data_IF_943358623559
#
_entry.id   IF_943358623559
#
_cell.length_a   1.000
_cell.length_b   1.000
_cell.length_c   1.000
_cell.angle_alpha   90.00
_cell.angle_beta   90.00
_cell.angle_gamma   90.00
#
_symmetry.space_group_name_H-M   'P 1'
#
loop_
_entity.id
_entity.type
_entity.pdbx_description
1 polymer ?
#
# COMPACT_ATOMS: atom_id res chain seq x y z
N UNK A 1 -3.84 15.92 10.28
CA UNK A 1 -5.66 15.21 10.98
C UNK A 1 -4.78 13.95 9.63
N UNK A 2 -4.68 12.85 10.14
CA UNK A 2 -4.10 11.83 9.26
C UNK A 2 -6.00 11.47 8.70
N UNK A 3 -6.32 11.04 7.38
CA UNK A 3 -6.76 10.60 6.66
C UNK A 3 -6.89 9.69 6.49
N UNK A 4 -7.75 8.81 7.59
CA UNK A 4 -8.01 7.53 8.30
C UNK A 4 -8.29 6.54 6.92
N UNK A 5 -7.13 5.79 6.45
CA UNK A 5 -7.57 4.91 5.66
C UNK A 5 -8.12 3.95 5.73
N UNK A 6 -8.45 4.07 7.01
CA UNK A 6 -9.61 3.00 7.34
C UNK A 6 -11.13 3.35 7.17
N UNK A 7 -11.39 4.50 6.92
CA UNK A 7 -12.72 4.97 6.13
C UNK A 7 -13.22 4.50 4.93
N UNK A 8 -12.38 4.67 4.22
CA UNK A 8 -12.24 3.80 2.62
C UNK A 8 -12.31 2.98 2.37
N UNK A 9 -11.30 2.48 3.57
CA UNK A 9 -11.42 0.76 3.18
C UNK A 9 -12.86 -0.38 3.97
N UNK A 10 -13.38 0.49 4.82
CA UNK A 10 -14.37 0.24 5.07
C UNK A 10 -15.64 0.37 4.33
N UNK A 11 -15.47 2.00 4.16
CA UNK A 11 -16.56 2.01 2.75
C UNK A 11 -16.52 0.98 1.45
N UNK A 12 -15.45 0.73 1.40
CA UNK A 12 -14.98 -0.52 -0.01
C UNK A 12 -16.15 -2.24 0.57
N UNK A 13 -15.41 -2.28 1.56
CA UNK A 13 -15.92 -3.41 2.50
C UNK A 13 -17.33 -3.57 2.63
N UNK A 14 -17.74 -2.50 2.75
CA UNK A 14 -19.51 -2.27 3.30
C UNK A 14 -19.86 -2.20 2.18
N UNK A 15 -19.85 -2.01 1.15
CA UNK A 15 -20.41 -2.04 -0.38
C UNK A 15 -19.90 -3.16 -0.75
N UNK A 16 -18.88 -3.98 -0.63
CA UNK A 16 -18.74 -5.29 -1.26
C UNK A 16 -19.79 -6.42 -0.89
N UNK A 17 -19.55 -6.24 0.61
CA UNK A 17 -20.64 -7.30 1.27
C UNK A 17 -21.93 -6.83 0.55
N UNK A 18 -22.84 -6.11 0.17
CA UNK A 18 -24.09 -6.35 -0.28
C UNK A 18 -24.33 -6.52 -1.83
N UNK A 19 -23.37 -7.13 -2.18
CA UNK A 19 -23.06 -7.82 -3.57
C UNK A 19 -24.09 -9.27 -3.11
N UNK A 20 -24.72 -9.49 -4.62
CA UNK A 20 -25.83 -10.73 -4.00
C UNK A 20 -25.86 -11.05 -5.35
N UNK A 21 -26.91 -11.70 -6.20
CA UNK A 21 -27.28 -12.30 -7.59
C UNK A 21 -27.37 -11.50 -8.51
N UNK A 22 -28.45 -10.19 -7.79
CA UNK A 22 -28.79 -9.66 -8.65
C UNK A 22 -28.62 -7.94 -8.23
N UNK A 23 -27.75 -8.04 -7.14
CA UNK A 23 -27.18 -6.43 -6.92
C UNK A 23 -25.69 -6.91 -6.99
N UNK A 24 -25.07 -5.35 -7.49
CA UNK A 24 -23.75 -5.57 -6.99
C UNK A 24 -22.55 -4.02 -7.19
N UNK A 25 -21.46 -4.10 -6.65
CA UNK A 25 -20.87 -2.73 -6.44
C UNK A 25 -20.08 -1.98 -7.90
N UNK A 26 -20.07 -1.37 -8.12
CA UNK A 26 -19.50 -0.17 -8.80
C UNK A 26 -18.82 0.65 -7.82
N UNK A 27 -17.68 1.25 -9.05
CA UNK A 27 -17.15 2.49 -8.30
C UNK A 27 -17.54 3.98 -8.84
N UNK A 28 -17.83 4.81 -8.22
CA UNK A 28 -18.60 6.00 -8.93
C UNK A 28 -17.60 6.54 -9.62
N UNK A 29 -17.70 7.05 -10.97
CA UNK A 29 -16.79 8.00 -12.10
C UNK A 29 -16.07 9.11 -11.42
N UNK A 30 -15.27 9.64 -11.46
CA UNK A 30 -14.84 10.80 -10.96
C UNK A 30 -14.94 11.59 -9.42
N UNK A 31 -16.00 10.41 -8.49
CA UNK A 31 -15.55 10.86 -7.19
C UNK A 31 -14.89 9.46 -6.16
N UNK A 32 -15.11 9.51 -4.90
CA UNK A 32 -14.26 8.66 -4.28
C UNK A 32 -15.51 8.22 -3.52
N UNK A 33 -15.97 7.24 -3.80
CA UNK A 33 -17.41 6.49 -3.35
C UNK A 33 -18.05 5.13 -4.34
N UNK A 34 -19.20 4.41 -4.43
CA UNK A 34 -19.41 3.53 -4.77
C UNK A 34 -21.13 3.47 -5.29
N UNK A 35 -21.12 3.24 -6.22
CA UNK A 35 -23.14 3.17 -6.57
C UNK A 35 -23.10 1.18 -5.79
N UNK A 36 -24.19 0.84 -5.17
CA UNK A 36 -24.96 -0.50 -5.35
C UNK A 36 -26.03 -0.21 -6.40
N UNK A 37 -25.84 -1.22 -7.45
CA UNK A 37 -26.32 -1.29 -8.47
C UNK A 37 -27.43 -2.86 -8.80
N UNK A 38 -28.70 -2.30 -9.50
CA UNK A 38 -29.34 -3.71 -9.27
C UNK A 38 -29.43 -4.14 -10.52
N UNK A 39 -28.98 -5.61 -10.98
CA UNK A 39 -29.67 -6.07 -12.07
C UNK A 39 -31.27 -6.34 -13.04
N UNK A 40 -31.36 -5.77 -13.60
CA UNK A 40 -32.56 -6.02 -14.33
C UNK A 40 -32.77 -6.13 -15.21
N UNK A 41 -33.78 -7.50 -16.08
CA UNK A 41 -34.00 -7.68 -16.83
C UNK A 41 -35.60 -7.17 -17.22
N UNK A 42 -36.16 -6.31 -18.95
CA UNK A 42 -37.00 -6.41 -19.46
C UNK A 42 -37.53 -6.80 -19.97
N UNK A 43 -38.64 -7.06 -20.57
CA UNK A 43 -39.90 -7.96 -20.96
C UNK A 43 -38.95 -8.48 -22.29
N UNK A 44 -38.18 -7.71 -22.96
CA UNK A 44 -37.48 -7.62 -24.00
C UNK A 44 -36.01 -8.58 -24.00
N UNK A 45 -36.06 -9.05 -22.58
CA UNK A 45 -34.41 -9.68 -22.45
C UNK A 45 -33.28 -8.54 -22.45
N UNK A 46 -33.36 -7.63 -22.69
CA UNK A 46 -32.16 -6.87 -22.48
C UNK A 46 -32.15 -6.52 -20.82
N UNK A 47 -30.69 -6.34 -20.60
CA UNK A 47 -30.37 -5.97 -18.79
C UNK A 47 -29.93 -4.78 -18.99
N UNK A 48 -30.78 -3.91 -18.08
CA UNK A 48 -30.84 -2.61 -17.56
C UNK A 48 -30.25 -3.14 -15.84
N UNK A 49 -29.56 -1.75 -16.01
CA UNK A 49 -28.80 -1.14 -14.33
C UNK A 49 -29.38 0.04 -13.52
N UNK A 50 -30.20 -0.38 -12.93
CA UNK A 50 -30.82 0.43 -11.36
C UNK A 50 -30.13 1.21 -10.35
N UNK A 51 -29.28 2.19 -10.27
CA UNK A 51 -28.46 2.41 -9.25
C UNK A 51 -29.38 3.11 -7.93
N UNK A 52 -29.46 1.64 -6.79
CA UNK A 52 -30.43 1.74 -5.45
C UNK A 52 -29.38 2.76 -4.42
N UNK A 53 -28.49 2.80 -4.48
CA UNK A 53 -27.37 3.77 -3.28
C UNK A 53 -26.38 4.18 -3.79
N UNK A 54 -26.04 5.62 -3.85
CA UNK A 54 -24.87 5.64 -3.88
C UNK A 54 -24.34 5.84 -2.37
N UNK A 55 -23.30 5.59 -1.92
CA UNK A 55 -22.19 5.92 -0.59
C UNK A 55 -21.01 6.42 -0.69
N UNK A 56 -21.02 6.99 -0.26
CA UNK A 56 -19.67 8.03 -0.60
C UNK A 56 -19.37 8.40 1.02
N UNK A 57 -18.19 8.96 1.16
CA UNK A 57 -18.00 9.83 2.60
C UNK A 57 -17.88 10.90 2.51
N UNK A 58 -18.31 12.10 3.34
CA UNK A 58 -17.99 13.34 3.66
C UNK A 58 -16.88 13.76 3.28
N UNK A 59 -16.68 15.25 3.53
CA UNK A 59 -15.63 16.11 2.57
C UNK A 59 -14.35 15.52 4.05
N UNK A 60 -14.92 16.03 5.00
CA UNK A 60 -13.89 14.78 6.03
C UNK A 60 -13.40 13.72 5.89
N UNK A 61 -13.72 12.90 5.36
CA UNK A 61 -13.45 11.21 4.92
C UNK A 61 -13.66 10.42 5.84
N UNK A 62 -14.75 10.63 6.90
CA UNK A 62 -14.95 10.11 7.72
C UNK A 62 -15.98 9.20 8.04
N UNK A 63 -17.63 10.02 7.90
CA UNK A 63 -18.31 9.78 7.61
C UNK A 63 -19.48 9.27 6.60
N UNK A 64 -19.75 8.29 6.70
CA UNK A 64 -20.39 7.53 5.53
C UNK A 64 -22.11 8.54 5.28
N UNK A 65 -22.33 9.13 3.67
CA UNK A 65 -23.08 9.29 3.76
C UNK A 65 -23.65 8.67 2.14
N UNK A 66 -24.85 8.66 2.48
CA UNK A 66 -25.83 7.53 1.62
C UNK A 66 -26.74 8.78 0.88
N UNK A 67 -26.74 8.56 -0.73
CA UNK A 67 -27.69 8.93 -1.65
C UNK A 67 -28.52 8.15 -2.01
N UNK A 68 -29.88 8.58 -1.88
CA UNK A 68 -30.80 7.60 -3.12
C UNK A 68 -31.37 8.15 -4.35
N UNK A 69 -30.88 7.65 -5.45
CA UNK A 69 -31.11 8.38 -6.73
C UNK A 69 -32.11 8.71 -7.29
N UNK A 70 -32.96 7.27 -7.05
CA UNK A 70 -34.51 6.85 -7.80
C UNK A 70 -35.17 7.29 -6.39
N UNK A 71 -35.33 7.65 -5.21
CA UNK A 71 -36.29 7.52 -4.49
C UNK A 71 -37.24 6.47 -3.55
N UNK A 72 -36.62 5.66 -4.17
CA UNK A 72 -37.53 4.03 -4.14
C UNK A 72 -37.81 3.94 -2.83
N UNK A 73 -38.94 3.68 -2.37
CA UNK A 73 -39.84 3.61 -1.39
C UNK A 73 -39.36 2.53 -0.22
N UNK A 74 -38.70 1.36 -0.11
CA UNK A 74 -38.27 0.27 0.21
C UNK A 74 -36.71 -0.27 0.06
N UNK A 75 -35.93 1.33 0.54
CA UNK A 75 -34.64 0.53 0.35
C UNK A 75 -34.19 1.18 2.48
N UNK A 76 -34.41 1.29 3.07
CA UNK A 76 -34.64 1.39 4.31
C UNK A 76 -33.86 0.13 4.94
N UNK A 77 -33.93 -1.26 4.80
CA UNK A 77 -33.36 -1.83 5.30
C UNK A 77 -32.30 -2.32 4.50
N UNK A 78 -31.56 -1.96 3.40
CA UNK A 78 -30.57 -2.32 2.54
C UNK A 78 -29.57 -0.75 3.43
N UNK A 79 -29.94 0.46 3.59
CA UNK A 79 -29.63 1.47 3.67
C UNK A 79 -28.87 0.99 5.53
N UNK A 80 -29.81 0.67 6.14
CA UNK A 80 -29.67 0.03 7.87
C UNK A 80 -28.65 -0.76 7.38
N UNK A 81 -28.61 -2.01 6.56
CA UNK A 81 -27.07 -3.04 6.67
C UNK A 81 -25.98 -2.39 6.20
N UNK A 82 -26.13 -1.65 4.85
CA UNK A 82 -24.87 -0.49 4.77
C UNK A 82 -24.01 -0.03 6.15
N UNK A 83 -24.93 0.82 6.25
CA UNK A 83 -24.59 1.79 7.73
C UNK A 83 -23.46 0.45 9.07
N UNK A 84 -24.65 -0.41 9.26
CA UNK A 84 -23.72 -1.71 9.95
C UNK A 84 -23.01 -2.17 9.62
N UNK A 85 -22.83 -2.86 7.88
CA UNK A 85 -21.59 -3.41 7.81
C UNK A 85 -20.65 -1.90 7.64
N UNK A 86 -20.48 -1.07 7.67
CA UNK A 86 -19.82 0.03 7.77
C UNK A 86 -18.97 0.55 9.33
N UNK A 87 -20.06 0.17 9.53
CA UNK A 87 -19.50 0.41 11.24
C UNK A 87 -18.83 -0.86 11.86
N UNK A 88 -18.91 -1.76 11.58
CA UNK A 88 -18.50 -2.91 11.88
C UNK A 88 -17.16 -2.65 11.51
N UNK A 89 -17.07 -2.78 9.47
CA UNK A 89 -15.91 -2.84 9.10
C UNK A 89 -14.80 -1.64 9.38
N UNK A 90 -14.79 -0.50 10.07
CA UNK A 90 -14.03 0.60 10.89
C UNK A 90 -13.78 0.05 12.31
N UNK A 91 -14.57 -1.00 12.39
CA UNK A 91 -13.94 -1.16 13.89
C UNK A 91 -13.01 -3.17 13.79
N UNK A 92 -12.76 -3.49 12.63
CA UNK A 92 -12.63 -4.56 12.34
C UNK A 92 -10.79 -4.30 11.46
N UNK A 93 -10.01 -5.17 11.78
CA UNK A 93 -8.91 -5.57 11.22
C UNK A 93 -9.28 -6.79 10.59
N UNK A 94 -8.64 -6.65 9.00
CA UNK A 94 -8.79 -7.92 8.07
C UNK A 94 -7.31 -8.46 8.26
N UNK A 95 -6.80 -9.89 7.88
CA UNK A 95 -5.79 -10.39 8.23
C UNK A 95 -4.91 -9.82 6.87
N UNK A 96 -5.69 -8.95 5.89
CA UNK A 96 -5.21 -8.46 4.88
C UNK A 96 -4.67 -7.16 5.15
N UNK A 97 -4.92 -6.62 6.31
CA UNK A 97 -4.77 -4.93 6.94
C UNK A 97 -3.37 -5.38 7.56
N UNK A 98 -3.52 -6.26 8.49
CA UNK A 98 -2.47 -6.48 8.83
C UNK A 98 -1.54 -6.70 8.52
N UNK A 99 -1.32 -7.79 7.18
CA UNK A 99 -0.34 -8.17 6.65
C UNK A 99 0.35 -6.94 5.18
N UNK A 100 -1.00 -6.42 5.25
CA UNK A 100 -0.14 -4.84 4.42
C UNK A 100 0.34 -3.73 5.21
N UNK A 101 0.19 -3.75 6.62
CA UNK A 101 0.34 -2.82 7.56
C UNK A 101 2.39 -3.60 7.89
N UNK A 102 2.29 -5.09 8.47
CA UNK A 102 3.47 -5.45 8.59
C UNK A 102 4.12 -5.35 7.54
N UNK A 103 3.81 -5.60 6.21
CA UNK A 103 4.73 -5.17 5.26
C UNK A 103 5.43 -3.73 4.96
N UNK A 104 4.76 -2.60 5.45
CA UNK A 104 5.06 -1.13 5.66
C UNK A 104 5.95 -1.14 7.00
N UNK A 105 5.82 -1.86 8.21
CA UNK A 105 6.65 -1.94 8.91
C UNK A 105 8.18 -2.39 8.42
N UNK A 106 8.02 -3.36 7.70
CA UNK A 106 9.15 -4.23 7.38
C UNK A 106 10.31 -3.29 6.46
N UNK A 107 9.88 -2.02 5.53
CA UNK A 107 10.07 -1.28 5.09
C UNK A 107 10.68 0.18 5.76
N UNK A 108 10.24 0.22 6.79
CA UNK A 108 11.06 1.25 8.03
C UNK A 108 11.97 0.76 8.90
N UNK A 109 11.67 -0.46 8.67
CA UNK A 109 12.90 -1.80 9.76
C UNK A 109 14.16 -1.74 8.55
N UNK A 110 14.11 -1.15 7.98
CA UNK A 110 15.09 -1.26 6.15
C UNK A 110 15.33 -3.10 6.23
N UNK A 111 13.89 -3.39 6.01
CA UNK A 111 14.17 -5.34 5.94
C UNK A 111 14.18 -5.68 4.42
N UNK A 112 14.83 -6.53 3.79
CA UNK A 112 15.18 -7.47 3.02
C UNK A 112 14.21 -8.59 2.65
N UNK A 113 13.59 -8.37 1.59
CA UNK A 113 12.97 -9.90 1.53
C UNK A 113 13.93 -10.49 1.20
N UNK A 114 14.02 -12.03 1.35
CA UNK A 114 14.43 -12.80 0.88
C UNK A 114 13.65 -14.00 0.17
N UNK A 115 12.93 -13.30 -0.52
CA UNK A 115 11.91 -14.09 -1.59
C UNK A 115 10.98 -13.23 -2.48
N UNK A 116 11.04 -13.46 -4.09
CA UNK A 116 10.30 -12.72 -4.26
C UNK A 116 9.08 -12.38 -3.83
N UNK A 117 7.97 -13.28 -3.61
CA UNK A 117 6.76 -13.38 -3.31
C UNK A 117 6.43 -12.79 -1.91
N UNK A 118 7.56 -12.01 -1.12
CA UNK A 118 7.21 -11.56 0.46
C UNK A 118 7.60 -12.82 1.48
N UNK A 119 7.22 -12.60 2.76
CA UNK A 119 6.36 -13.30 3.63
C UNK A 119 8.03 -13.81 4.46
N UNK A 120 9.03 -13.61 4.20
CA UNK A 120 10.44 -13.88 4.52
C UNK A 120 11.47 -12.47 4.42
N UNK A 121 11.48 -11.88 5.68
CA UNK A 121 13.02 -11.17 5.60
C UNK A 121 13.71 -11.18 6.57
N UNK A 122 14.88 -10.72 6.12
CA UNK A 122 16.25 -10.80 6.96
C UNK A 122 15.93 -9.22 7.60
N UNK A 123 16.71 -8.66 8.65
CA UNK A 123 16.75 -7.34 9.34
C UNK A 123 17.81 -7.24 9.94
N UNK A 124 18.53 -6.16 10.27
CA UNK A 124 19.80 -5.96 10.92
C UNK A 124 19.59 -6.21 12.38
N UNK A 125 20.44 -6.18 13.67
CA UNK A 125 20.23 -6.63 14.68
C UNK A 125 20.10 -4.75 15.00
N UNK A 126 20.29 -3.80 14.69
CA UNK A 126 19.83 -2.81 15.39
C UNK A 126 18.62 -2.56 15.07
N UNK A 127 17.90 -2.82 14.06
CA UNK A 127 16.48 -2.69 13.49
C UNK A 127 15.66 -3.52 14.19
N UNK A 128 16.01 -4.59 14.70
CA UNK A 128 15.40 -6.06 15.32
C UNK A 128 14.54 -5.34 16.59
N UNK A 129 15.23 -4.07 17.35
CA UNK A 129 14.71 -3.74 18.70
C UNK A 129 13.30 -2.82 18.13
N UNK A 130 13.50 -2.16 16.86
CA UNK A 130 11.84 -1.44 17.08
C UNK A 130 11.24 -2.44 15.85
N UNK A 131 11.25 -3.49 15.94
CA UNK A 131 10.24 -4.57 15.30
C UNK A 131 9.78 -5.09 16.10
N UNK A 132 10.80 -5.88 16.78
CA UNK A 132 9.87 -6.68 18.42
C UNK A 132 8.92 -5.94 19.07
N UNK A 133 9.04 -4.22 19.27
CA UNK A 133 8.13 -3.49 19.91
C UNK A 133 6.73 -3.51 19.12
N UNK A 134 6.70 -3.49 17.49
CA UNK A 134 5.60 -3.72 16.84
C UNK A 134 5.06 -4.99 17.46
N UNK A 135 6.10 -6.05 17.01
CA UNK A 135 5.48 -7.50 16.97
C UNK A 135 5.04 -8.15 18.20
N UNK A 136 5.15 -7.78 19.38
CA UNK A 136 4.63 -7.63 20.79
C UNK A 136 3.76 -6.94 20.65
N UNK A 137 3.64 -6.00 20.48
CA UNK A 137 2.44 -5.29 20.24
C UNK A 137 1.11 -6.10 19.62
N UNK A 138 1.70 -6.34 18.20
CA UNK A 138 0.48 -7.07 17.58
C UNK A 138 -0.23 -8.36 18.26
N UNK A 139 0.80 -9.34 18.62
CA UNK A 139 0.72 -10.30 19.29
C UNK A 139 -0.27 -10.59 20.75
N UNK A 140 -0.22 -8.93 21.12
CA UNK A 140 -0.41 -8.49 22.70
C UNK A 140 -2.40 -8.19 22.52
N UNK A 141 -2.46 -7.75 21.11
CA UNK A 141 -4.02 -7.52 20.72
C UNK A 141 -4.71 -8.68 19.77
N UNK A 142 -3.84 -9.45 19.14
CA UNK A 142 -4.32 -10.29 18.24
C UNK A 142 -4.11 -11.46 18.08
N UNK A 143 -4.54 -12.90 17.45
CA UNK A 143 -4.23 -13.78 17.15
C UNK A 143 -2.78 -14.03 16.42
N UNK A 144 -2.53 -13.22 15.67
CA UNK A 144 -1.25 -13.30 15.00
C UNK A 144 -0.15 -13.86 15.43
N UNK A 145 0.59 -14.16 14.73
CA UNK A 145 2.27 -14.55 15.15
C UNK A 145 3.37 -14.19 14.40
N UNK A 146 4.27 -13.83 14.73
CA UNK A 146 4.97 -13.44 13.75
C UNK A 146 6.47 -14.85 14.30
N UNK A 147 7.16 -15.06 13.27
CA UNK A 147 8.00 -15.65 13.75
C UNK A 147 9.63 -15.24 13.75
N UNK A 148 10.58 -15.21 15.07
CA UNK A 148 11.90 -14.99 14.61
C UNK A 148 12.66 -16.25 14.55
N UNK A 149 13.60 -16.32 13.12
CA UNK A 149 14.57 -17.41 13.22
C UNK A 149 16.08 -16.37 13.84
N UNK A 150 16.58 -16.67 14.49
CA UNK A 150 18.16 -16.24 14.29
C UNK A 150 19.23 -16.24 13.23
N UNK A 151 19.37 -15.37 12.67
CA UNK A 151 20.28 -15.43 11.14
C UNK A 151 21.74 -16.09 11.88
N UNK A 152 21.97 -17.67 11.14
CA UNK A 152 22.99 -18.12 11.48
C UNK A 152 24.39 -17.64 10.37
N UNK A 153 25.06 -16.90 11.20
CA UNK A 153 26.51 -16.07 10.61
C UNK A 153 26.95 -17.19 9.53
N UNK A 154 26.59 -17.69 8.56
CA UNK A 154 26.87 -18.72 7.66
C UNK A 154 27.00 -17.84 6.60
N UNK A 155 28.18 -18.24 5.47
CA UNK A 155 28.08 -17.79 4.30
C UNK A 155 27.21 -17.46 3.83
N UNK A 156 26.23 -18.95 3.48
CA UNK A 156 25.48 -18.73 2.65
C UNK A 156 24.22 -18.26 3.02
N UNK A 157 24.37 -18.06 4.31
CA UNK A 157 22.87 -16.68 4.69
C UNK A 157 23.07 -15.60 4.13
N UNK A 158 24.66 -15.08 4.76
CA UNK A 158 25.31 -13.03 3.98
C UNK A 158 25.03 -13.34 2.66
N UNK A 159 25.38 -14.35 1.85
CA UNK A 159 25.53 -14.07 0.45
C UNK A 159 23.77 -13.83 -0.05
N UNK A 160 23.13 -14.97 0.62
CA UNK A 160 21.70 -14.86 0.27
C UNK A 160 20.73 -13.02 0.92
N UNK A 161 21.46 -12.23 1.66
CA UNK A 161 21.20 -11.00 2.28
C UNK A 161 21.58 -10.04 0.80
N UNK A 162 22.90 -10.55 0.49
CA UNK A 162 23.40 -9.46 -0.65
C UNK A 162 22.59 -9.99 -1.67
N UNK A 163 22.59 -11.26 -2.20
CA UNK A 163 21.95 -10.86 -3.29
C UNK A 163 20.54 -10.51 -3.22
N UNK A 164 19.83 -10.52 -2.59
CA UNK A 164 18.61 -10.14 -2.27
C UNK A 164 18.59 -8.36 -2.01
N UNK A 165 19.32 -7.86 -1.59
CA UNK A 165 19.21 -6.33 -0.92
C UNK A 165 20.13 -6.03 -2.76
N UNK A 166 21.11 -6.36 -3.31
CA UNK A 166 21.80 -6.30 -5.12
C UNK A 166 20.15 -6.21 -5.57
N UNK A 167 19.61 -7.07 -5.98
CA UNK A 167 18.34 -7.42 -6.58
C UNK A 167 17.10 -6.00 -6.69
N UNK A 168 16.98 -6.06 -5.82
CA UNK A 168 15.94 -4.95 -4.52
C UNK A 168 16.45 -3.42 -4.96
N UNK A 169 17.78 -3.64 -4.97
CA UNK A 169 18.70 -2.13 -5.60
C UNK A 169 18.75 -1.81 -7.05
N UNK A 170 19.11 -2.74 -7.78
CA UNK A 170 19.17 -2.92 -9.27
C UNK A 170 17.67 -2.62 -9.27
N UNK A 171 16.79 -3.20 -8.99
CA UNK A 171 15.54 -3.36 -9.66
C UNK A 171 14.84 -1.71 -9.38
N UNK A 172 15.25 -1.25 -8.00
CA UNK A 172 14.99 0.10 -8.19
C UNK A 172 15.71 1.38 -8.93
N UNK A 173 16.73 1.10 -9.40
CA UNK A 173 17.72 1.86 -9.71
C UNK A 173 17.39 1.70 -11.36
N UNK A 174 17.36 0.50 -11.95
CA UNK A 174 16.42 0.32 -13.50
C UNK A 174 15.50 1.11 -13.83
N UNK A 175 14.31 0.65 -12.89
CA UNK A 175 12.95 1.93 -12.87
C UNK A 175 13.57 3.13 -13.16
N UNK A 176 14.10 3.69 -12.11
CA UNK A 176 14.14 5.30 -11.85
C UNK A 176 14.89 5.69 -13.11
N UNK A 177 15.93 4.65 -14.01
CA UNK A 177 17.11 5.20 -15.12
C UNK A 177 15.96 4.83 -16.39
N UNK A 178 14.73 4.37 -16.12
CA UNK A 178 13.17 3.70 -17.25
C UNK A 178 12.86 5.03 -17.05
N UNK A 179 12.42 5.52 -16.11
CA UNK A 179 11.17 6.85 -15.81
C UNK A 179 11.95 8.02 -16.30
N UNK A 180 13.20 8.41 -16.03
CA UNK A 180 14.15 9.31 -16.33
C UNK A 180 14.14 9.81 -17.87
N UNK A 181 14.35 8.57 -18.01
CA UNK A 181 14.49 8.54 -19.90
C UNK A 181 13.42 8.61 -20.47
N UNK A 182 12.42 8.31 -20.06
CA UNK A 182 10.78 8.80 -20.89
C UNK A 182 10.54 9.98 -20.91
N UNK A 183 11.10 11.05 -19.58
CA UNK A 183 11.28 11.85 -19.95
C UNK A 183 10.47 13.28 -19.15
N UNK A 184 8.74 12.74 -18.96
CA UNK A 184 7.78 13.18 -18.81
C UNK A 184 7.36 13.25 -17.43
N UNK A 185 8.25 13.49 -16.30
CA UNK A 185 7.94 13.74 -14.93
C UNK A 185 8.29 14.77 -14.09
N UNK A 186 6.63 15.65 -13.74
CA UNK A 186 6.36 16.74 -13.45
C UNK A 186 7.09 16.64 -12.03
N UNK A 187 7.18 17.95 -11.36
CA UNK A 187 7.93 18.17 -9.87
C UNK A 187 7.85 17.31 -9.08
N UNK A 188 6.07 17.13 -8.72
CA UNK A 188 6.02 15.92 -7.69
C UNK A 188 6.18 14.81 -7.76
N UNK A 189 6.62 14.30 -9.15
CA UNK A 189 7.15 12.76 -9.43
C UNK A 189 8.37 13.00 -8.90
N UNK A 190 9.46 13.31 -9.79
CA UNK A 190 10.81 13.72 -9.18
C UNK A 190 11.18 13.71 -8.10
N UNK A 191 10.48 14.51 -6.84
CA UNK A 191 10.58 14.62 -5.71
C UNK A 191 10.27 13.10 -4.76
N UNK A 192 9.05 12.79 -5.17
CA UNK A 192 8.69 11.24 -4.59
C UNK A 192 10.25 10.41 -5.28
N UNK A 193 10.72 10.48 -6.35
CA UNK A 193 12.09 9.52 -6.75
C UNK A 193 12.99 10.00 -6.47
N UNK A 194 13.19 11.16 -5.74
CA UNK A 194 14.26 11.41 -4.70
C UNK A 194 14.59 10.73 -3.51
N UNK A 195 12.95 10.82 -2.70
CA UNK A 195 12.91 10.50 -1.78
C UNK A 195 13.11 8.68 -1.58
N UNK A 196 12.89 7.86 -2.89
CA UNK A 196 13.13 6.77 -2.93
C UNK A 196 14.62 6.54 -3.13
N UNK A 197 15.11 7.26 -3.62
CA UNK A 197 16.95 6.90 -3.46
C UNK A 197 17.58 7.30 -2.29
N UNK A 198 16.99 7.70 -1.25
CA UNK A 198 17.31 8.50 -0.35
C UNK A 198 17.12 7.10 0.86
N UNK A 199 15.73 6.79 0.96
CA UNK A 199 15.52 5.64 1.15
C UNK A 199 16.06 4.27 1.18
N UNK A 200 16.59 3.91 0.04
CA UNK A 200 17.58 2.77 -0.52
C UNK A 200 18.98 3.17 -0.07
N UNK A 201 19.42 4.56 0.21
CA UNK A 201 20.77 4.92 0.80
C UNK A 201 20.74 4.71 2.25
N UNK A 202 19.84 5.02 2.85
CA UNK A 202 19.21 4.72 4.12
C UNK A 202 19.67 3.19 4.49
N UNK A 203 18.53 2.41 3.93
CA UNK A 203 19.34 0.78 4.21
C UNK A 203 20.26 0.19 3.07
N UNK A 204 20.88 0.46 2.49
CA UNK A 204 22.18 0.31 2.63
C UNK A 204 23.39 0.56 3.41
N UNK A 205 22.85 1.81 4.18
CA UNK A 205 23.81 2.07 5.13
C UNK A 205 23.32 1.66 6.57
N UNK A 206 22.48 0.89 6.74
CA UNK A 206 22.02 -0.26 7.79
C UNK A 206 22.39 -1.28 7.27
N UNK A 207 22.98 -1.46 6.16
CA UNK A 207 23.58 -3.41 5.68
C UNK A 207 25.17 -2.93 5.90
N UNK A 208 25.89 -2.00 5.66
CA UNK A 208 27.28 -1.64 5.61
C UNK A 208 28.07 -2.10 6.71
N UNK A 209 27.50 -2.51 7.96
CA UNK A 209 28.35 -3.15 8.66
C UNK A 209 28.43 -4.90 8.65
N UNK A 210 27.30 -5.44 7.49
CA UNK A 210 27.37 -6.78 7.74
C UNK A 210 27.67 -6.98 6.49
N UNK A 211 27.83 -6.27 4.84
CA UNK A 211 28.19 -6.59 3.65
C UNK A 211 29.22 -6.07 3.32
N UNK A 212 30.29 -4.36 4.47
CA UNK A 212 31.06 -4.04 3.88
C UNK A 212 30.91 -3.46 2.78
N UNK A 213 32.12 -3.99 1.69
CA UNK A 213 32.64 -3.69 1.11
C UNK A 213 32.12 -4.14 -0.58
N UNK A 214 31.39 -5.17 -0.36
CA UNK A 214 30.43 -5.92 -1.54
C UNK A 214 29.30 -4.84 -1.80
N UNK A 215 28.78 -3.67 -1.06
CA UNK A 215 28.01 -2.67 -1.28
C UNK A 215 28.41 -1.41 -2.12
N UNK A 216 29.50 -1.85 -2.42
CA UNK A 216 30.65 -0.13 -3.22
C UNK A 216 29.98 0.19 -4.29
N UNK A 217 30.06 -1.03 -5.55
CA UNK A 217 29.47 -0.90 -6.56
C UNK A 217 28.00 -0.03 -6.53
N UNK A 218 27.01 -1.02 -6.01
CA UNK A 218 25.41 -0.35 -5.46
C UNK A 218 25.57 0.86 -5.13
N UNK A 219 26.20 1.44 -3.98
CA UNK A 219 26.50 2.28 -3.64
C UNK A 219 26.97 4.15 -4.87
N UNK A 220 27.70 3.61 -5.38
CA UNK A 220 28.30 4.13 -6.55
C UNK A 220 26.91 4.62 -7.50
N UNK A 221 26.23 3.16 -7.99
CA UNK A 221 25.17 3.35 -9.29
C UNK A 221 23.96 4.46 -8.57
N UNK A 222 23.66 3.95 -7.07
CA UNK A 222 22.97 4.53 -6.14
C UNK A 222 22.74 6.28 -6.49
N UNK A 223 24.44 6.46 -5.78
CA UNK A 223 24.25 8.12 -6.31
C UNK A 223 24.44 8.95 -7.56
N UNK A 224 25.04 8.24 -8.42
CA UNK A 224 25.06 8.66 -9.91
C UNK A 224 23.21 8.70 -9.91
N UNK A 225 22.43 7.80 -9.71
CA UNK A 225 21.25 7.78 -10.06
C UNK A 225 20.00 8.78 -9.74
N UNK A 226 21.35 9.44 -8.68
CA UNK A 226 20.61 9.97 -7.30
C UNK A 226 20.73 11.88 -8.03
N UNK A 227 22.01 11.97 -8.09
CA UNK A 227 22.41 13.03 -8.45
C UNK A 227 21.70 13.59 -10.17
N UNK A 228 21.91 12.37 -11.01
CA UNK A 228 20.37 12.80 -12.21
C UNK A 228 19.13 13.83 -11.59
N UNK A 229 18.32 12.36 -10.87
CA UNK A 229 16.79 12.89 -10.20
C UNK A 229 17.09 14.51 -9.68
N UNK A 230 17.94 14.37 -8.56
CA UNK A 230 18.36 15.93 -8.36
C UNK A 230 18.58 16.92 -9.46
N UNK A 231 19.41 17.14 -10.49
CA UNK A 231 19.22 17.59 -11.71
C UNK A 231 17.91 17.85 -12.43
N UNK A 232 17.47 16.80 -12.72
CA UNK A 232 16.15 16.89 -12.94
C UNK A 232 14.92 18.00 -12.42
N UNK A 233 15.07 17.47 -10.45
CA UNK A 233 14.50 18.40 -9.73
C UNK A 233 14.48 20.11 -10.36
N UNK A 234 15.78 20.27 -9.97
CA UNK A 234 16.36 21.82 -10.21
C UNK A 234 16.04 22.60 -11.60
N UNK A 235 15.90 21.66 -12.88
CA UNK A 235 15.48 22.06 -13.49
C UNK A 235 14.06 22.25 -14.41
N UNK A 236 13.12 21.36 -13.82
CA UNK A 236 11.77 22.06 -14.00
C UNK A 236 11.50 23.04 -12.72
N UNK A 237 12.26 23.63 -11.63
CA UNK A 237 11.75 24.24 -10.90
C UNK A 237 12.68 25.70 -11.39
N UNK A 238 13.28 25.56 -12.47
CA UNK A 238 13.50 26.97 -13.12
C UNK A 238 12.88 27.55 -14.61
N UNK A 239 11.84 26.08 -14.71
CA UNK A 239 11.15 26.62 -15.10
C UNK A 239 9.80 27.22 -15.25
N UNK A 240 9.60 27.21 -13.98
CA UNK A 240 8.26 27.24 -13.48
C UNK A 240 7.92 28.52 -12.96
#
# INVERSE_FOLDING_TARGET
GLNSPFATVALGRACWSMNSRSTFTRQLAGRSGYAIVKELCDDDGEMHYEVLIEAMLDESKQHLVLRQPNGQVNIDSMLSTLRLAFDKAQCTLTNNDISAWLTKLTVQAHAVSLRDTGGIYFLTRDEMADFRVWTTTLSGCTAHRVFEVPALNSEEAIEAVLDAITRESETLLDSLTTELDNGDLGKRALRTREGRCSAMSSKLEAYAGLLGPRLDAINARLEDTRAEVVACVLAVEEEA
#
